data_IF_808833272399
#
_entry.id   IF_808833272399
#
_cell.length_a   1.000
_cell.length_b   1.000
_cell.length_c   1.000
_cell.angle_alpha   90.00
_cell.angle_beta   90.00
_cell.angle_gamma   90.00
#
_symmetry.space_group_name_H-M   'P 1'
#
loop_
_entity.id
_entity.type
_entity.pdbx_description
1 polymer ?
#
# COMPACT_ATOMS: atom_id res chain seq x y z
N UNK A 1 -11.01 1.70 12.92
CA UNK A 1 -9.46 1.81 12.37
C UNK A 1 -9.62 2.46 11.42
N UNK A 2 -8.46 3.46 11.51
CA UNK A 2 -7.97 4.74 10.85
C UNK A 2 -6.48 4.20 9.75
N UNK A 3 -6.65 4.42 8.97
CA UNK A 3 -5.48 4.30 8.14
C UNK A 3 -4.64 4.99 8.23
N UNK A 4 -3.22 4.54 7.61
CA UNK A 4 -1.99 6.03 7.71
C UNK A 4 -2.37 7.00 6.79
N UNK A 5 -2.01 7.76 7.07
CA UNK A 5 -1.69 9.55 6.28
C UNK A 5 -1.65 8.54 4.78
N UNK A 6 -1.19 7.98 4.42
CA UNK A 6 -0.28 8.26 3.28
C UNK A 6 -1.41 6.87 2.56
N UNK A 7 -2.10 6.33 3.16
CA UNK A 7 -2.64 4.88 2.64
C UNK A 7 -3.62 4.97 1.68
N UNK A 8 -4.24 6.64 1.36
CA UNK A 8 -5.38 6.79 0.33
C UNK A 8 -4.32 7.42 -0.72
N UNK A 9 -3.19 8.04 -0.34
CA UNK A 9 -2.22 8.69 -1.58
C UNK A 9 -1.57 7.24 -2.14
N UNK A 10 -1.50 6.12 -1.72
CA UNK A 10 -0.63 4.66 -1.91
C UNK A 10 -1.74 4.79 -3.07
N UNK A 11 -2.87 4.21 -2.32
CA UNK A 11 -3.64 3.31 -3.48
C UNK A 11 -4.04 4.11 -4.45
N UNK A 12 -4.36 5.31 -4.33
CA UNK A 12 -4.33 5.94 -5.37
C UNK A 12 -3.52 5.46 -6.67
N UNK A 13 -2.21 6.11 -6.39
CA UNK A 13 -0.42 5.62 -7.66
C UNK A 13 -1.13 4.20 -7.62
N UNK A 14 -1.38 2.95 -7.14
CA UNK A 14 -1.41 1.94 -7.16
C UNK A 14 -2.43 1.72 -8.18
N UNK A 15 -3.64 2.19 -7.73
CA UNK A 15 -4.90 2.30 -8.74
C UNK A 15 -5.13 3.05 -9.79
N UNK A 16 -3.85 3.85 -10.23
CA UNK A 16 -3.57 4.49 -11.45
C UNK A 16 -2.20 4.23 -12.33
N UNK A 17 -2.36 3.02 -11.53
CA UNK A 17 -1.45 2.29 -12.31
C UNK A 17 0.51 3.10 -12.49
N UNK A 18 0.55 4.04 -11.35
CA UNK A 18 1.59 4.57 -11.07
C UNK A 18 2.77 4.14 -10.57
N UNK A 19 2.46 3.27 -9.66
CA UNK A 19 2.89 2.47 -8.64
C UNK A 19 3.10 0.93 -8.99
N UNK A 20 3.47 0.62 -9.05
CA UNK A 20 3.50 -1.20 -9.11
C UNK A 20 3.38 -1.83 -7.66
N UNK A 21 3.06 -3.09 -7.71
CA UNK A 21 2.88 -3.86 -6.47
C UNK A 21 4.11 -4.00 -5.73
N UNK A 22 5.53 -3.93 -6.58
CA UNK A 22 6.55 -3.70 -5.57
C UNK A 22 6.80 -2.67 -5.21
N UNK A 23 6.30 -1.44 -5.92
CA UNK A 23 6.63 -0.18 -5.19
C UNK A 23 5.70 0.16 -4.04
N UNK A 24 4.54 -0.48 -3.56
CA UNK A 24 3.56 -0.35 -2.64
C UNK A 24 4.21 -1.33 -1.43
N UNK A 25 4.85 -2.60 -1.61
CA UNK A 25 5.45 -3.45 -1.11
C UNK A 25 6.76 -2.75 -0.47
N UNK A 26 7.43 -2.02 -0.77
CA UNK A 26 8.67 -0.87 -0.56
C UNK A 26 7.68 -0.41 0.27
N UNK A 27 6.77 0.47 0.17
CA UNK A 27 6.36 1.63 1.03
C UNK A 27 5.70 1.01 2.57
N UNK A 28 5.48 -0.08 2.59
CA UNK A 28 5.13 -0.81 3.86
C UNK A 28 6.25 -0.58 5.24
N UNK A 29 5.79 0.09 5.94
CA UNK A 29 7.04 -0.10 7.22
C UNK A 29 7.24 1.30 7.35
N UNK A 30 6.96 2.09 6.02
CA UNK A 30 7.54 3.53 6.34
C UNK A 30 6.29 4.23 5.89
N UNK A 31 5.21 4.40 4.95
CA UNK A 31 4.61 4.80 4.65
C UNK A 31 2.86 4.21 5.14
N UNK A 32 2.87 3.27 4.79
CA UNK A 32 1.69 2.05 5.04
C UNK A 32 2.03 0.87 5.93
N UNK A 33 0.97 0.07 6.29
CA UNK A 33 0.98 -1.04 7.27
C UNK A 33 1.19 -1.98 5.82
N UNK A 34 1.27 -3.65 6.58
CA UNK A 34 1.03 -4.66 6.09
C UNK A 34 -0.43 -5.27 5.95
N UNK A 35 -1.01 -4.45 6.53
CA UNK A 35 -2.64 -5.03 6.89
C UNK A 35 -3.01 -4.03 5.48
N UNK A 36 -2.34 -2.56 4.96
CA UNK A 36 -2.94 -1.50 4.14
C UNK A 36 -2.53 -2.13 3.19
N UNK A 37 -1.37 -2.95 2.78
CA UNK A 37 -0.63 -3.54 1.67
C UNK A 37 -1.87 -4.42 1.14
N UNK A 38 -2.17 -5.13 2.39
CA UNK A 38 -3.22 -6.45 1.64
C UNK A 38 -4.72 -5.56 0.86
N UNK A 39 -5.19 -4.38 1.38
CA UNK A 39 -5.95 -3.73 1.57
C UNK A 39 -6.06 -2.85 -0.12
N UNK A 40 -5.01 -2.83 -0.33
CA UNK A 40 -4.48 -1.62 -1.77
C UNK A 40 -4.61 -2.86 -3.00
N UNK A 41 -3.51 -3.82 -2.67
CA UNK A 41 -3.28 -5.23 -3.82
C UNK A 41 -4.03 -6.12 -3.99
N UNK A 42 -4.61 -6.57 -2.92
CA UNK A 42 -5.50 -7.38 -2.45
C UNK A 42 -4.64 -9.04 -2.16
N UNK A 43 -3.76 -8.78 -1.96
CA UNK A 43 -2.50 -10.16 -1.35
C UNK A 43 -2.45 -9.85 -0.50
N UNK A 44 -1.88 -10.88 0.91
CA UNK A 44 -0.74 -10.63 1.70
C UNK A 44 0.49 -10.15 1.55
N UNK A 45 0.61 -9.57 2.85
CA UNK A 45 2.11 -8.99 2.46
C UNK A 45 2.68 -10.25 2.87
N UNK A 46 3.68 -10.51 2.29
CA UNK A 46 5.06 -11.27 2.71
C UNK A 46 6.60 -10.44 2.20
N UNK A 47 6.86 -10.92 3.78
CA UNK A 47 8.56 -9.54 3.84
C UNK A 47 9.67 -10.38 2.97
#
# INVERSE_FOLDING_TARGET
>A
MEHSKNFKKVKNFYDKKLWSKKAVHNAVGRWITAEEYKEITGEDYTA
#
